data_IF_370083868585
#
_entry.id   IF_370083868585
#
_cell.length_a   1.000
_cell.length_b   1.000
_cell.length_c   1.000
_cell.angle_alpha   90.00
_cell.angle_beta   90.00
_cell.angle_gamma   90.00
#
_symmetry.space_group_name_H-M   'P 1'
#
loop_
_entity.id
_entity.type
_entity.pdbx_description
1 polymer ?
#
# COMPACT_ATOMS: atom_id res chain seq x y z
N UNK A 1 -85.99 -16.25 -53.70
CA UNK A 1 -84.78 -15.19 -52.93
C UNK A 1 -84.59 -15.29 -51.33
N UNK A 2 -83.72 -16.35 -51.83
CA UNK A 2 -83.17 -17.08 -50.16
C UNK A 2 -81.98 -16.37 -49.46
N UNK A 3 -81.59 -15.38 -48.53
CA UNK A 3 -80.82 -14.72 -47.44
C UNK A 3 -80.44 -15.64 -46.47
N UNK A 4 -79.43 -16.81 -47.24
CA UNK A 4 -78.60 -17.05 -46.11
C UNK A 4 -77.82 -16.73 -44.77
N UNK A 5 -78.39 -16.33 -43.83
CA UNK A 5 -77.78 -15.47 -42.71
C UNK A 5 -76.96 -16.23 -42.00
N UNK A 6 -75.71 -14.95 -42.48
CA UNK A 6 -73.94 -16.37 -42.33
C UNK A 6 -73.90 -15.33 -41.17
N UNK A 7 -74.68 -15.47 -39.60
CA UNK A 7 -74.14 -15.08 -38.37
C UNK A 7 -72.70 -15.85 -38.26
N UNK A 8 -72.08 -17.14 -38.43
CA UNK A 8 -70.74 -17.63 -38.44
C UNK A 8 -69.93 -16.66 -38.98
N UNK A 9 -69.71 -16.24 -40.61
CA UNK A 9 -69.35 -15.24 -41.22
C UNK A 9 -68.92 -13.87 -40.82
N UNK A 10 -69.99 -13.34 -40.24
CA UNK A 10 -70.36 -11.85 -39.15
C UNK A 10 -69.33 -12.53 -37.87
N UNK A 11 -69.57 -13.35 -37.74
CA UNK A 11 -68.37 -13.52 -36.05
C UNK A 11 -66.81 -13.95 -36.40
N UNK A 12 -66.94 -14.24 -37.53
CA UNK A 12 -65.38 -14.44 -37.74
C UNK A 12 -64.82 -13.14 -38.59
N UNK A 13 -65.27 -12.47 -39.17
CA UNK A 13 -65.21 -11.11 -39.54
C UNK A 13 -65.13 -10.13 -38.82
N UNK A 14 -65.67 -10.15 -37.37
CA UNK A 14 -65.50 -8.94 -36.17
C UNK A 14 -64.21 -9.64 -35.56
N UNK A 15 -64.58 -10.76 -35.44
CA UNK A 15 -62.99 -11.63 -34.80
C UNK A 15 -61.31 -10.93 -35.41
N UNK A 16 -61.60 -11.39 -36.56
CA UNK A 16 -60.64 -10.82 -37.77
C UNK A 16 -60.18 -9.04 -36.95
N UNK A 17 -61.09 -8.52 -36.65
CA UNK A 17 -60.53 -7.22 -36.33
C UNK A 17 -60.21 -6.81 -34.71
N UNK A 18 -61.37 -7.30 -33.97
CA UNK A 18 -61.22 -7.38 -32.65
C UNK A 18 -60.04 -8.43 -32.03
N UNK A 19 -59.52 -9.40 -32.55
CA UNK A 19 -58.14 -10.04 -32.27
C UNK A 19 -56.62 -8.84 -32.13
N UNK A 20 -56.76 -8.66 -33.39
CA UNK A 20 -55.50 -7.90 -33.52
C UNK A 20 -55.08 -6.50 -32.77
N UNK A 21 -56.44 -5.94 -32.13
CA UNK A 21 -57.14 -4.48 -32.07
C UNK A 21 -56.35 -4.94 -30.11
N UNK A 22 -56.87 -6.08 -29.40
CA UNK A 22 -57.21 -6.48 -28.57
C UNK A 22 -55.32 -6.97 -28.12
N UNK A 23 -54.30 -7.49 -29.47
CA UNK A 23 -53.36 -7.52 -28.91
C UNK A 23 -52.58 -6.36 -28.81
N UNK A 24 -53.14 -5.34 -29.61
CA UNK A 24 -52.01 -3.91 -29.59
C UNK A 24 -52.57 -3.59 -28.37
N UNK A 25 -53.86 -3.47 -27.91
CA UNK A 25 -53.61 -3.39 -26.50
C UNK A 25 -53.07 -3.08 -25.34
N UNK A 26 -52.79 -4.92 -25.33
CA UNK A 26 -51.96 -5.92 -24.87
C UNK A 26 -50.74 -5.44 -24.58
N UNK A 27 -49.92 -4.90 -25.92
CA UNK A 27 -48.66 -4.91 -26.25
C UNK A 27 -48.67 -2.99 -25.61
N UNK A 28 -49.41 -2.22 -25.56
CA UNK A 28 -49.46 -0.91 -25.76
C UNK A 28 -49.89 -1.07 -23.72
N UNK A 29 -50.48 -2.09 -23.04
CA UNK A 29 -49.84 -1.56 -21.88
C UNK A 29 -48.74 -2.37 -20.92
N UNK A 30 -48.33 -3.54 -21.94
CA UNK A 30 -47.03 -3.87 -21.25
C UNK A 30 -46.13 -2.55 -21.57
N UNK A 31 -45.78 -1.86 -22.57
CA UNK A 31 -45.08 -1.23 -22.65
C UNK A 31 -45.22 -0.23 -21.71
N UNK A 32 -46.53 0.44 -21.37
CA UNK A 32 -46.95 1.25 -20.83
C UNK A 32 -46.22 1.32 -19.02
N UNK A 33 -47.13 -0.10 -18.81
CA UNK A 33 -45.99 -0.43 -17.54
C UNK A 33 -44.54 -0.95 -17.29
N UNK A 34 -44.38 -1.18 -18.41
CA UNK A 34 -42.97 -1.38 -18.10
C UNK A 34 -41.92 -0.06 -18.20
N UNK A 35 -42.37 0.96 -18.87
CA UNK A 35 -41.79 2.52 -18.87
C UNK A 35 -42.11 2.96 -17.18
N UNK A 36 -42.79 2.48 -16.38
CA UNK A 36 -42.67 3.05 -15.07
C UNK A 36 -41.98 1.99 -13.93
N UNK A 37 -41.39 0.87 -14.44
CA UNK A 37 -39.69 0.65 -13.84
C UNK A 37 -38.32 0.73 -14.80
N UNK A 38 -38.49 1.91 -14.30
CA UNK A 38 -36.94 2.52 -14.24
C UNK A 38 -35.93 0.96 -13.93
N UNK A 39 -35.99 -0.03 -14.26
CA UNK A 39 -35.06 -0.88 -13.21
C UNK A 39 -33.53 -0.03 -13.33
N UNK A 40 -33.80 0.89 -12.32
CA UNK A 40 -32.63 1.45 -11.85
C UNK A 40 -31.44 0.16 -12.01
N UNK A 41 -30.69 0.06 -12.60
CA UNK A 41 -29.65 -0.98 -12.54
C UNK A 41 -28.97 0.15 -12.23
N UNK A 42 -29.01 0.75 -11.04
CA UNK A 42 -27.39 0.68 -10.24
C UNK A 42 -26.23 -0.23 -9.64
N UNK A 43 -25.82 0.07 -11.09
CA UNK A 43 -24.41 -0.73 -11.40
C UNK A 43 -24.28 -0.34 -9.63
N UNK A 44 -24.10 -0.93 -9.25
CA UNK A 44 -23.49 -0.33 -7.27
C UNK A 44 -22.09 -0.31 -7.37
N UNK A 45 -21.14 0.66 -8.97
CA UNK A 45 -20.37 1.33 -8.03
C UNK A 45 -19.78 2.82 -9.30
N UNK A 46 -20.97 2.86 -8.61
CA UNK A 46 -20.80 4.54 -8.88
C UNK A 46 -20.88 5.48 -8.08
N UNK A 47 -20.36 4.50 -6.53
CA UNK A 47 -19.95 5.49 -5.33
C UNK A 47 -19.31 4.87 -4.47
N UNK A 48 -18.11 4.50 -5.33
CA UNK A 48 -16.97 4.00 -4.39
C UNK A 48 -15.83 5.16 -4.19
N UNK A 49 -16.45 5.35 -3.39
CA UNK A 49 -15.52 6.28 -2.08
C UNK A 49 -14.17 5.90 -2.70
N UNK A 50 -12.71 6.65 -3.07
CA UNK A 50 -11.33 6.85 -2.88
C UNK A 50 -11.21 5.64 -1.73
N UNK A 51 -11.44 6.63 -0.70
CA UNK A 51 -11.54 6.26 0.77
C UNK A 51 -11.57 4.66 1.19
N UNK A 52 -12.95 4.15 0.23
CA UNK A 52 -13.15 3.04 0.64
C UNK A 52 -12.11 1.76 0.28
N UNK A 53 -11.76 1.97 -1.25
CA UNK A 53 -10.82 1.20 -2.11
C UNK A 53 -9.52 1.26 -0.76
N UNK A 54 -9.04 2.36 -0.29
CA UNK A 54 -7.83 2.42 0.37
C UNK A 54 -8.03 1.67 1.78
N UNK A 55 -9.49 1.68 1.95
CA UNK A 55 -9.10 0.47 3.54
C UNK A 55 -9.48 -0.78 3.38
N UNK A 56 -9.84 -0.88 1.97
CA UNK A 56 -9.60 -2.55 1.33
C UNK A 56 -7.79 -3.27 1.26
N UNK A 57 -7.85 -2.30 0.65
CA UNK A 57 -5.97 -2.50 0.61
C UNK A 57 -5.04 -2.50 1.67
N UNK A 58 -4.78 -2.82 2.79
CA UNK A 58 -4.35 -3.03 3.41
C UNK A 58 -3.88 -4.44 4.13
N UNK A 59 -2.45 -4.61 4.23
CA UNK A 59 -1.79 -5.95 4.98
C UNK A 59 -1.37 -5.74 6.48
N UNK A 60 -1.85 -6.49 7.03
CA UNK A 60 -1.56 -6.50 8.73
C UNK A 60 -0.81 -7.44 8.61
N UNK A 61 0.63 -7.10 9.37
CA UNK A 61 1.59 -7.52 9.95
C UNK A 61 2.71 -8.22 9.20
N UNK A 62 3.17 -7.72 7.91
CA UNK A 62 3.63 -8.11 6.48
C UNK A 62 5.22 -8.07 6.90
N UNK A 63 5.68 -9.59 6.59
CA UNK A 63 7.36 -9.21 6.89
C UNK A 63 7.75 -9.71 5.46
N UNK A 64 8.90 -9.05 5.32
CA UNK A 64 10.04 -9.51 3.62
C UNK A 64 11.28 -9.65 4.28
N UNK A 65 11.78 -10.85 3.72
CA UNK A 65 12.86 -10.82 3.90
C UNK A 65 14.23 -10.88 2.36
N UNK A 66 15.12 -10.74 2.63
CA UNK A 66 15.97 -10.66 0.84
C UNK A 66 17.39 -10.98 1.72
N UNK A 67 18.32 -10.98 0.76
CA UNK A 67 19.80 -11.07 0.78
C UNK A 67 20.39 -9.93 0.00
N UNK A 68 21.15 -8.79 0.57
CA UNK A 68 21.49 -7.47 -0.38
C UNK A 68 22.21 -8.12 -0.86
N UNK A 69 23.29 -7.24 -2.11
CA UNK A 69 24.35 -7.63 -2.43
C UNK A 69 25.48 -7.82 -2.37
N UNK A 70 25.86 -6.79 -0.88
CA UNK A 70 26.88 -7.17 -0.09
C UNK A 70 26.44 -8.66 0.68
N UNK A 71 25.41 -9.19 1.03
CA UNK A 71 25.72 -10.44 1.28
C UNK A 71 24.60 -10.43 2.60
N UNK A 72 24.26 -9.92 3.12
CA UNK A 72 23.97 -9.33 4.46
C UNK A 72 22.43 -9.44 4.23
N UNK A 73 21.62 -10.49 5.14
CA UNK A 73 20.16 -10.97 5.28
C UNK A 73 19.82 -9.12 5.79
N UNK A 74 18.14 -9.26 5.39
CA UNK A 74 17.70 -7.89 5.61
C UNK A 74 16.60 -8.28 5.78
N UNK A 75 16.07 -8.12 6.97
CA UNK A 75 14.48 -8.18 7.34
C UNK A 75 13.65 -6.79 8.17
N UNK A 76 12.57 -6.93 6.85
CA UNK A 76 11.66 -5.94 7.28
C UNK A 76 10.30 -6.12 7.53
N UNK A 77 9.59 -5.60 8.65
CA UNK A 77 8.38 -5.95 8.95
C UNK A 77 7.43 -4.61 9.65
N UNK A 78 6.49 -4.60 9.74
CA UNK A 78 5.54 -3.38 9.70
C UNK A 78 3.89 -4.05 10.92
N UNK A 79 3.33 -2.92 11.06
CA UNK A 79 2.26 -3.51 11.71
C UNK A 79 1.16 -3.55 10.85
N UNK A 80 0.86 -2.68 10.10
CA UNK A 80 -0.13 -2.30 8.65
C UNK A 80 1.44 -1.65 7.55
N UNK A 81 0.53 -1.73 6.32
CA UNK A 81 1.39 -1.36 5.47
C UNK A 81 0.13 -1.48 4.38
N UNK A 82 0.37 -0.20 3.22
CA UNK A 82 -1.15 0.71 2.49
C UNK A 82 -0.06 0.92 1.13
N UNK A 83 -0.81 1.03 0.40
CA UNK A 83 -0.31 1.62 -1.15
C UNK A 83 -0.28 2.64 -0.71
N UNK A 84 0.09 3.25 -1.76
CA UNK A 84 0.18 4.85 -1.27
C UNK A 84 -0.81 5.48 -3.14
N UNK A 85 -1.95 6.47 -1.75
CA UNK A 85 -3.00 6.67 -3.31
C UNK A 85 -2.85 7.27 -4.27
N UNK A 86 -1.52 8.42 -4.21
CA UNK A 86 -1.32 9.28 -4.87
C UNK A 86 -0.12 8.82 -6.30
N UNK A 87 0.91 7.88 -5.58
CA UNK A 87 2.30 7.40 -6.52
C UNK A 87 1.54 5.57 -6.23
N UNK A 88 1.91 5.53 -7.49
CA UNK A 88 1.87 4.03 -7.63
C UNK A 88 3.21 3.35 -7.08
N UNK A 89 3.52 2.51 -6.75
CA UNK A 89 4.36 1.28 -6.70
C UNK A 89 5.40 2.28 -5.44
N UNK A 90 4.40 2.49 -4.62
CA UNK A 90 4.92 3.52 -2.97
C UNK A 90 3.98 3.30 -2.25
N UNK A 91 4.39 2.10 -1.10
CA UNK A 91 3.80 2.06 -0.08
C UNK A 91 3.98 2.30 1.47
N UNK A 92 3.12 2.89 2.21
CA UNK A 92 3.31 3.43 3.19
C UNK A 92 3.24 2.25 4.12
N UNK A 93 3.81 2.53 5.94
CA UNK A 93 4.12 1.52 6.65
C UNK A 93 3.82 1.81 7.64
N UNK A 94 3.05 1.41 8.65
CA UNK A 94 3.13 1.77 10.19
C UNK A 94 3.78 0.93 11.02
N UNK A 95 4.66 1.65 12.07
CA UNK A 95 5.14 0.65 13.09
C UNK A 95 5.99 -0.09 12.37
N UNK A 96 7.47 0.26 11.55
CA UNK A 96 8.34 -0.77 10.98
C UNK A 96 9.53 -1.29 11.89
N UNK A 97 9.85 -2.13 11.72
CA UNK A 97 11.27 -3.09 12.48
C UNK A 97 11.46 -3.47 11.71
N UNK A 98 13.21 -3.68 11.56
CA UNK A 98 13.63 -3.80 10.19
C UNK A 98 15.30 -4.77 11.32
N UNK A 99 15.86 -5.47 10.65
CA UNK A 99 17.02 -6.18 11.58
C UNK A 99 17.86 -6.47 9.87
N UNK A 100 19.02 -6.17 9.71
CA UNK A 100 20.04 -6.16 9.15
C UNK A 100 21.11 -7.52 9.90
N UNK A 101 21.29 -8.49 9.22
CA UNK A 101 22.12 -9.61 9.78
C UNK A 101 23.76 -9.40 8.43
N UNK A 102 24.93 -9.40 8.93
CA UNK A 102 25.91 -9.03 7.87
C UNK A 102 26.89 -10.09 8.55
N UNK A 103 27.82 -10.81 7.42
CA UNK A 103 28.60 -11.93 7.02
C UNK A 103 29.37 -11.59 8.37
N UNK A 104 29.73 -10.70 8.63
CA UNK A 104 30.95 -10.63 9.95
C UNK A 104 30.40 -10.85 11.60
N UNK A 105 28.84 -11.90 11.22
CA UNK A 105 28.43 -11.75 12.47
C UNK A 105 28.29 -10.05 13.49
N UNK A 106 28.06 -9.00 12.52
CA UNK A 106 27.22 -7.90 12.73
C UNK A 106 25.49 -7.58 12.54
N UNK A 107 25.34 -7.44 13.81
CA UNK A 107 23.85 -7.07 13.21
C UNK A 107 23.02 -5.45 13.69
N UNK A 108 22.43 -5.10 12.69
CA UNK A 108 21.80 -3.78 13.11
C UNK A 108 20.21 -3.96 13.80
N UNK A 109 19.70 -3.82 14.44
CA UNK A 109 18.17 -3.55 14.47
C UNK A 109 17.81 -2.38 14.36
N UNK A 110 16.53 -1.52 13.82
CA UNK A 110 15.96 -0.11 13.71
C UNK A 110 14.59 -0.82 14.17
N UNK A 111 13.86 0.72 14.63
CA UNK A 111 12.07 0.44 14.87
C UNK A 111 11.88 2.10 14.58
N UNK A 112 11.04 2.52 13.77
CA UNK A 112 10.42 3.50 13.34
C UNK A 112 9.22 3.58 13.38
N UNK A 113 7.95 4.54 13.73
CA UNK A 113 6.35 4.63 13.58
C UNK A 113 6.16 4.73 12.25
N UNK A 114 6.91 5.53 11.45
CA UNK A 114 6.38 5.38 9.93
C UNK A 114 7.32 4.86 8.91
N UNK A 115 7.21 4.64 7.85
CA UNK A 115 7.88 4.18 6.90
C UNK A 115 7.13 4.28 5.65
N UNK A 116 7.93 4.66 4.58
CA UNK A 116 7.43 4.51 3.25
C UNK A 116 8.80 3.70 2.15
N UNK A 117 8.34 3.15 1.27
CA UNK A 117 9.29 2.51 0.44
C UNK A 117 8.84 2.61 -0.88
N UNK A 118 9.62 3.08 -1.88
CA UNK A 118 9.50 3.32 -2.93
C UNK A 118 9.89 1.86 -3.45
N UNK A 119 9.42 1.21 -3.90
CA UNK A 119 9.92 -0.16 -4.82
C UNK A 119 10.46 -0.17 -5.69
N UNK A 120 10.22 0.93 -7.07
CA UNK A 120 11.14 1.03 -8.26
C UNK A 120 12.40 1.73 -7.81
N UNK A 121 12.81 2.51 -6.86
CA UNK A 121 14.04 2.99 -6.59
C UNK A 121 14.56 2.33 -5.59
N UNK A 122 13.92 1.48 -4.76
CA UNK A 122 14.57 0.01 -3.79
C UNK A 122 15.20 0.89 -2.33
N UNK A 123 14.68 2.35 -2.39
CA UNK A 123 14.61 2.86 -1.02
C UNK A 123 13.72 3.18 0.24
N UNK A 124 13.88 2.51 1.48
CA UNK A 124 12.89 2.70 2.38
C UNK A 124 13.08 3.97 2.96
N UNK A 125 12.32 5.11 3.41
CA UNK A 125 12.60 6.18 4.05
C UNK A 125 11.79 6.16 5.66
N UNK A 126 11.90 5.96 6.26
CA UNK A 126 11.73 5.80 7.97
C UNK A 126 12.16 7.19 8.85
N UNK A 127 10.28 7.57 9.16
CA UNK A 127 10.37 8.52 10.00
C UNK A 127 9.40 8.53 11.27
N UNK A 128 9.61 9.15 12.39
CA UNK A 128 9.08 9.25 13.20
C UNK A 128 9.68 8.08 14.49
N UNK A 129 10.55 9.06 15.28
CA UNK A 129 11.04 7.95 16.78
C UNK A 129 11.83 6.90 15.96
N UNK A 130 12.97 7.54 15.27
CA UNK A 130 14.22 6.21 14.50
C UNK A 130 14.95 5.80 15.48
N UNK A 131 15.02 4.52 15.95
CA UNK A 131 16.04 3.86 17.05
C UNK A 131 16.65 2.75 16.36
N UNK A 132 17.69 2.82 16.24
CA UNK A 132 18.93 2.16 15.69
C UNK A 132 19.76 1.11 16.96
N UNK A 133 19.74 -0.16 17.08
CA UNK A 133 20.83 -1.00 17.80
C UNK A 133 21.38 -1.43 16.80
N UNK A 134 22.90 -1.20 17.52
CA UNK A 134 23.92 -2.31 16.67
C UNK A 134 24.51 -3.65 17.43
N UNK A 135 25.07 -4.16 17.36
CA UNK A 135 25.95 -5.65 18.06
C UNK A 135 27.22 -5.22 18.44
N UNK A 136 27.60 -3.50 18.39
CA UNK A 136 28.55 -3.25 18.69
C UNK A 136 28.26 -2.43 19.89
N UNK A 137 26.78 -2.52 20.52
CA UNK A 137 26.59 -1.35 21.11
C UNK A 137 26.28 -0.30 21.73
N UNK A 138 25.98 0.26 20.36
CA UNK A 138 25.02 1.52 20.02
C UNK A 138 23.61 1.22 19.87
N UNK A 139 23.17 2.54 20.87
CA UNK A 139 21.82 2.84 20.47
C UNK A 139 21.52 4.40 19.68
N UNK A 140 21.33 4.19 18.68
CA UNK A 140 21.26 5.82 17.69
C UNK A 140 19.61 5.57 17.95
N UNK A 141 19.54 7.31 17.95
CA UNK A 141 18.23 7.77 17.77
C UNK A 141 18.22 9.12 17.06
N UNK A 142 17.29 9.01 15.96
CA UNK A 142 17.21 9.79 14.91
C UNK A 142 15.21 10.29 14.58
N UNK A 143 14.89 11.50 14.00
CA UNK A 143 13.80 11.59 13.26
C UNK A 143 13.42 11.02 12.61
N UNK A 144 14.38 10.86 11.48
CA UNK A 144 14.38 10.25 9.93
C UNK A 144 15.67 9.47 9.46
N UNK A 145 15.53 8.53 8.61
CA UNK A 145 16.26 7.75 7.78
C UNK A 145 16.48 7.19 6.70
N UNK A 146 17.11 6.93 5.82
CA UNK A 146 17.27 6.16 4.53
C UNK A 146 17.59 5.12 4.50
N UNK A 147 17.14 4.21 3.90
CA UNK A 147 18.12 2.68 3.64
C UNK A 147 18.01 2.23 2.01
N UNK A 148 19.10 1.81 1.53
CA UNK A 148 18.27 0.87 0.19
C UNK A 148 18.11 -0.55 0.85
N UNK A 149 17.99 -1.05 0.41
CA UNK A 149 16.83 -2.27 0.33
C UNK A 149 17.85 -3.42 -0.40
N UNK A 150 18.13 -3.29 -1.45
CA UNK A 150 19.36 -4.43 -2.33
C UNK A 150 21.14 -4.26 -1.95
N UNK A 151 21.38 -3.41 -0.78
CA UNK A 151 22.58 -2.66 -0.10
C UNK A 151 22.72 -2.68 0.92
N UNK A 152 23.59 -3.17 2.66
CA UNK A 152 23.37 -2.61 3.52
C UNK A 152 23.85 -1.01 3.67
N UNK A 153 23.09 -0.06 3.11
CA UNK A 153 23.10 1.25 3.30
C UNK A 153 22.27 2.09 4.16
N UNK A 154 22.33 2.76 5.28
CA UNK A 154 21.62 3.31 6.36
C UNK A 154 21.75 4.75 6.42
N UNK A 155 21.20 5.97 6.15
CA UNK A 155 21.57 6.97 6.13
C UNK A 155 20.40 7.79 7.16
N UNK A 156 21.35 8.71 8.08
CA UNK A 156 20.21 9.98 8.75
C UNK A 156 21.12 10.95 8.11
N UNK A 157 20.17 11.89 7.59
CA UNK A 157 21.00 13.14 6.93
C UNK A 157 20.26 14.46 8.14
N UNK A 158 19.59 13.87 9.28
CA UNK A 158 19.68 14.57 10.27
C UNK A 158 20.56 14.56 11.54
N UNK A 159 20.01 15.26 12.19
CA UNK A 159 21.07 15.18 13.60
C UNK A 159 20.13 13.62 14.19
N UNK A 160 21.73 13.23 15.08
CA UNK A 160 21.68 12.34 16.08
C UNK A 160 22.04 12.02 17.13
N UNK A 161 21.45 11.34 18.35
CA UNK A 161 21.93 11.31 19.31
C UNK A 161 22.33 9.52 19.66
N UNK A 162 23.36 9.42 19.78
CA UNK A 162 23.94 8.20 19.77
C UNK A 162 24.01 7.57 21.49
N UNK A 163 24.06 6.58 22.25
CA UNK A 163 24.68 6.13 23.14
C UNK A 163 25.85 4.85 22.83
N UNK A 164 26.81 5.03 23.41
CA UNK A 164 27.53 3.85 23.08
C UNK A 164 28.77 3.27 24.29
N UNK A 165 29.75 2.34 23.77
CA UNK A 165 30.60 1.92 24.91
C UNK A 165 31.18 3.10 25.49
N UNK A 166 31.77 3.57 24.29
CA UNK A 166 32.45 5.39 24.95
C UNK A 166 31.70 6.17 25.48
N UNK A 167 30.97 5.78 25.76
CA UNK A 167 29.63 7.55 26.35
C UNK A 167 28.63 7.68 24.81
N UNK A 168 28.57 9.41 25.34
CA UNK A 168 27.59 9.80 24.49
C UNK A 168 28.05 10.84 22.96
N UNK A 169 27.53 10.62 22.34
CA UNK A 169 27.56 10.80 20.87
C UNK A 169 26.11 11.88 20.53
N UNK A 170 26.89 12.98 19.61
CA UNK A 170 25.83 14.04 18.91
C UNK A 170 26.67 13.85 17.75
N UNK A 171 25.55 14.24 16.87
CA UNK A 171 26.44 14.42 15.33
C UNK A 171 25.33 14.73 14.57
N UNK A 172 25.34 15.72 13.16
CA UNK A 172 24.71 16.00 12.23
C UNK A 172 24.07 15.27 11.46
N UNK A 173 24.37 13.90 11.10
CA UNK A 173 24.30 12.92 10.32
C UNK A 173 25.01 11.89 10.43
N UNK A 174 24.35 10.79 9.76
CA UNK A 174 24.86 9.14 10.23
C UNK A 174 25.11 8.37 9.15
N UNK A 175 25.88 7.36 8.51
CA UNK A 175 25.88 6.95 7.64
C UNK A 175 26.11 4.86 8.35
N UNK A 176 26.01 4.34 8.39
CA UNK A 176 26.13 2.72 7.93
C UNK A 176 26.42 2.11 6.56
N UNK A 177 27.52 1.87 6.08
CA UNK A 177 27.71 1.23 4.52
C UNK A 177 28.96 0.24 4.59
N UNK A 178 28.89 -0.58 4.03
CA UNK A 178 29.89 -1.26 3.91
C UNK A 178 30.93 -0.52 3.04
N UNK A 179 32.23 -0.39 3.49
CA UNK A 179 33.85 -0.14 2.65
C UNK A 179 33.53 -1.16 1.70
N UNK A 180 34.14 -0.40 0.31
CA UNK A 180 34.61 -1.28 -0.37
C UNK A 180 35.86 -1.89 -0.79
N UNK A 181 36.70 -1.59 -0.46
CA UNK A 181 38.09 -1.93 -0.06
C UNK A 181 38.46 -2.91 0.54
N UNK A 182 37.59 -2.90 1.95
CA UNK A 182 37.72 -3.99 2.91
C UNK A 182 36.43 -4.73 2.95
N UNK A 183 35.50 -4.78 2.50
CA UNK A 183 34.18 -5.35 2.86
C UNK A 183 34.14 -5.53 4.19
N UNK A 184 34.27 -4.00 5.21
CA UNK A 184 33.78 -4.14 6.39
C UNK A 184 33.05 -2.84 6.32
N UNK A 185 31.63 -3.05 7.20
CA UNK A 185 30.47 -2.62 7.81
C UNK A 185 31.11 -1.33 8.73
N UNK A 186 30.88 -0.26 8.11
CA UNK A 186 31.43 1.13 8.99
C UNK A 186 30.08 1.67 9.65
N UNK A 187 30.16 2.16 10.56
CA UNK A 187 29.05 3.51 10.96
C UNK A 187 30.13 4.82 11.43
N UNK A 188 29.33 5.80 10.34
CA UNK A 188 30.32 6.92 10.71
C UNK A 188 28.98 8.13 10.58
N UNK A 189 29.48 9.45 11.95
CA UNK A 189 29.41 10.27 11.98
C UNK A 189 29.78 11.37 11.44
N UNK A 190 29.30 12.29 10.99
CA UNK A 190 29.13 13.34 10.41
C UNK A 190 28.59 14.93 10.99
N UNK A 191 29.46 15.56 10.64
CA UNK A 191 28.49 17.27 10.42
C UNK A 191 28.54 17.21 12.04
N UNK A 192 29.48 17.80 12.47
CA UNK A 192 29.79 18.57 14.23
C UNK A 192 29.78 17.35 14.83
N UNK A 193 30.73 16.47 14.96
CA UNK A 193 30.49 15.16 15.87
C UNK A 193 31.06 16.02 17.77
N UNK A 194 30.55 15.52 18.20
CA UNK A 194 30.95 15.81 19.83
C UNK A 194 30.29 14.68 20.79
N UNK A 195 31.33 14.13 21.18
CA UNK A 195 31.20 12.85 22.46
C UNK A 195 31.51 13.39 23.62
N UNK A 196 30.51 12.95 24.57
CA UNK A 196 31.17 12.82 26.03
C UNK A 196 31.70 11.69 26.48
N UNK A 197 32.74 11.50 26.58
CA UNK A 197 33.23 10.38 26.99
C UNK A 197 33.04 9.56 28.41
N UNK A 198 33.00 8.67 28.72
CA UNK A 198 32.44 7.82 29.60
C UNK A 198 32.78 7.00 29.89
N UNK A 199 34.19 7.00 30.99
CA UNK A 199 34.93 5.50 30.77
C UNK A 199 34.63 4.42 32.14
#
# INVERSE_FOLDING_TARGET
MARFDNSYSKFVAFAKVALPLASLALLATLFLFARGKEIGISIPYADVDLETLAREQRIEGPSFATVTRDGAELEISADVVRPDLSTPDVINSTIVRGALRMPDNGSVTLKADDGVIDGPAQIAELSGHVEIETSTGYTITSERIATLLDVSKIESPGSVEATGPAGDLTAGSMEISQDPETDAYLLVFKNGVKLIYQP
#
